data_IF_868863690806
#
_entry.id   IF_868863690806
#
_cell.length_a   1.000
_cell.length_b   1.000
_cell.length_c   1.000
_cell.angle_alpha   90.00
_cell.angle_beta   90.00
_cell.angle_gamma   90.00
#
_symmetry.space_group_name_H-M   'P 1'
#
loop_
_entity.id
_entity.type
_entity.pdbx_description
1 polymer ?
#
# COMPACT_ATOMS: atom_id res chain seq x y z
N UNK A 1 -15.67 -3.47 35.15
CA UNK A 1 -15.61 -3.09 34.32
C UNK A 1 -14.38 -4.22 34.05
N UNK A 2 -14.69 -4.75 32.56
CA UNK A 2 -13.67 -5.34 31.98
C UNK A 2 -12.34 -4.45 31.48
N UNK A 3 -11.00 -4.34 31.89
CA UNK A 3 -10.04 -3.76 30.88
C UNK A 3 -10.15 -4.81 29.93
N UNK A 4 -10.78 -4.96 29.17
CA UNK A 4 -10.05 -5.87 27.97
C UNK A 4 -9.68 -5.02 26.61
N UNK A 5 -8.13 -4.82 27.39
CA UNK A 5 -6.70 -4.17 26.70
C UNK A 5 -7.23 -5.05 25.32
N UNK A 6 -8.00 -4.95 24.17
CA UNK A 6 -7.79 -5.60 23.06
C UNK A 6 -6.64 -5.29 22.32
N UNK A 7 -5.87 -6.13 22.23
CA UNK A 7 -4.64 -6.36 21.30
C UNK A 7 -4.43 -6.02 20.21
N UNK A 8 -3.84 -4.32 20.12
CA UNK A 8 -4.08 -3.73 18.62
C UNK A 8 -3.14 -4.94 17.47
N UNK A 9 -2.50 -5.81 17.97
CA UNK A 9 -1.93 -6.32 16.56
C UNK A 9 -2.85 -7.64 16.31
N UNK A 10 -3.87 -7.92 16.74
CA UNK A 10 -5.34 -8.60 16.06
C UNK A 10 -5.83 -8.20 14.29
N UNK A 11 -5.59 -6.64 14.41
CA UNK A 11 -6.94 -5.72 13.76
C UNK A 11 -5.92 -5.53 12.65
N UNK A 12 -4.66 -5.77 12.58
CA UNK A 12 -3.97 -5.61 11.08
C UNK A 12 -3.98 -6.43 10.09
N UNK A 13 -3.61 -7.69 10.11
CA UNK A 13 -4.08 -9.03 9.56
C UNK A 13 -5.41 -9.10 8.82
N UNK A 14 -5.13 -9.07 7.21
CA UNK A 14 -6.86 -8.95 6.37
C UNK A 14 -6.39 -7.50 5.96
N UNK A 15 -5.85 -6.30 6.59
CA UNK A 15 -5.35 -4.94 5.91
C UNK A 15 -5.51 -5.08 4.45
N UNK A 16 -5.85 -4.33 3.35
CA UNK A 16 -5.51 -3.87 1.98
C UNK A 16 -4.77 -3.08 2.43
N UNK A 17 -3.27 -3.03 1.54
CA UNK A 17 -2.13 -2.19 1.39
C UNK A 17 -1.91 -2.10 0.19
N UNK A 18 -1.26 -0.99 -0.41
CA UNK A 18 -0.02 -1.06 -1.50
C UNK A 18 1.18 -1.19 -0.83
N UNK A 19 1.67 -2.59 -1.80
CA UNK A 19 3.16 -2.72 -1.17
C UNK A 19 4.17 -2.45 -2.46
N UNK A 20 5.29 -1.72 -2.43
CA UNK A 20 6.52 -1.42 -2.93
C UNK A 20 6.57 -2.64 -3.71
N UNK A 21 6.65 -2.89 -4.65
CA UNK A 21 7.84 -4.36 -5.55
C UNK A 21 8.96 -3.32 -6.22
N UNK A 22 9.79 -4.45 -6.31
CA UNK A 22 11.31 -4.48 -6.63
C UNK A 22 11.78 -3.34 -7.93
N UNK A 23 10.40 -3.15 -8.83
CA UNK A 23 9.70 -2.00 -9.99
C UNK A 23 9.83 -0.85 -9.29
N UNK A 24 9.63 -0.77 -7.69
CA UNK A 24 9.64 0.77 -7.28
C UNK A 24 8.09 1.36 -7.30
N UNK A 25 6.70 0.21 -7.96
CA UNK A 25 5.77 0.32 -8.20
C UNK A 25 4.83 0.15 -6.82
N UNK A 26 4.17 0.41 -6.40
CA UNK A 26 3.01 -0.35 -5.18
C UNK A 26 2.04 -0.64 -6.14
N UNK A 27 1.74 -2.23 -5.76
CA UNK A 27 0.32 -3.49 -6.09
C UNK A 27 -0.31 -3.43 -4.71
N UNK A 28 -1.64 -3.41 -5.59
CA UNK A 28 -2.52 -3.86 -4.18
C UNK A 28 -1.87 -5.67 -3.48
N UNK A 29 -2.00 -5.44 -2.09
CA UNK A 29 -1.58 -6.27 -1.29
C UNK A 29 -2.63 -6.70 0.36
N UNK A 30 -2.31 -7.81 0.94
CA UNK A 30 -3.26 -8.13 2.36
C UNK A 30 -2.27 -8.77 3.29
N UNK A 31 -1.98 -7.80 4.45
CA UNK A 31 -1.30 -8.32 5.52
C UNK A 31 -2.02 -9.51 5.73
N UNK A 32 -0.47 -9.93 5.83
CA UNK A 32 -1.10 -11.68 6.33
C UNK A 32 -0.56 -12.03 7.51
N UNK A 33 0.31 -11.57 8.11
CA UNK A 33 1.05 -11.84 8.83
C UNK A 33 2.18 -10.69 9.37
N UNK A 34 2.35 -10.80 11.28
CA UNK A 34 3.51 -9.64 12.09
C UNK A 34 4.61 -10.46 12.80
N UNK A 35 5.33 -9.96 12.09
CA UNK A 35 6.70 -10.42 12.90
C UNK A 35 7.47 -9.16 13.35
N UNK A 36 7.47 -9.45 14.96
CA UNK A 36 8.40 -8.38 15.82
C UNK A 36 9.61 -9.37 15.58
N UNK A 37 10.64 -8.44 15.28
CA UNK A 37 12.02 -8.71 15.79
C UNK A 37 12.42 -8.34 17.52
N UNK A 38 13.27 -9.28 18.26
CA UNK A 38 13.87 -8.52 19.34
C UNK A 38 13.03 -8.31 20.10
N UNK A 39 11.96 -8.99 20.78
CA UNK A 39 11.13 -8.41 21.40
C UNK A 39 10.63 -7.59 21.38
N UNK A 40 10.03 -6.99 20.45
CA UNK A 40 9.44 -5.46 20.52
C UNK A 40 10.55 -4.25 20.10
N UNK A 41 11.75 -4.24 20.11
CA UNK A 41 12.75 -3.78 20.05
C UNK A 41 13.36 -3.31 18.55
N UNK A 42 12.82 -4.26 18.06
CA UNK A 42 13.04 -4.55 16.33
C UNK A 42 12.34 -4.21 15.54
N UNK A 43 13.02 -3.38 14.43
CA UNK A 43 11.85 -3.38 13.06
C UNK A 43 10.60 -4.21 12.86
N UNK A 44 9.80 -4.00 12.96
CA UNK A 44 8.52 -4.46 12.52
C UNK A 44 8.45 -5.33 11.09
N UNK A 45 8.55 -6.39 10.89
CA UNK A 45 7.98 -6.85 9.44
C UNK A 45 7.10 -7.98 9.46
N UNK A 46 6.54 -7.39 7.99
CA UNK A 46 4.89 -7.62 7.49
C UNK A 46 5.28 -8.66 6.65
N UNK A 47 4.56 -9.88 6.66
CA UNK A 47 4.17 -10.91 5.42
C UNK A 47 2.89 -10.36 4.92
N UNK A 48 3.43 -9.85 3.61
CA UNK A 48 2.16 -9.93 2.66
C UNK A 48 1.86 -10.46 1.64
N UNK A 49 0.36 -10.93 1.11
CA UNK A 49 0.39 -11.60 -0.60
C UNK A 49 -0.23 -10.51 -1.04
N UNK A 50 0.70 -9.79 -2.16
CA UNK A 50 0.09 -9.06 -3.50
C UNK A 50 -0.55 -9.71 -4.39
N UNK A 51 -1.74 -9.02 -4.73
CA UNK A 51 -2.90 -9.31 -5.20
C UNK A 51 -2.30 -9.63 -7.17
N UNK A 52 -2.78 -10.77 -7.70
CA UNK A 52 -1.84 -11.35 -8.79
C UNK A 52 -0.84 -12.62 -8.59
N UNK A 53 0.14 -12.21 -7.39
CA UNK A 53 1.09 -13.48 -7.31
C UNK A 53 1.01 -14.37 -6.30
N UNK A 54 1.34 -15.43 -6.63
CA UNK A 54 0.77 -16.28 -5.86
C UNK A 54 1.67 -16.73 -4.60
N UNK A 55 3.02 -15.94 -4.42
CA UNK A 55 4.04 -16.13 -3.66
C UNK A 55 3.79 -14.53 -2.49
N UNK A 56 3.76 -14.99 -0.77
CA UNK A 56 3.99 -13.93 0.14
C UNK A 56 5.34 -13.39 -0.10
N UNK A 57 5.29 -12.37 0.89
CA UNK A 57 6.61 -11.74 0.50
C UNK A 57 6.94 -10.94 2.09
N UNK A 58 8.10 -10.90 2.65
CA UNK A 58 8.57 -9.82 3.79
C UNK A 58 8.93 -8.47 3.64
N UNK A 59 7.89 -7.89 4.21
CA UNK A 59 8.53 -6.05 4.08
C UNK A 59 8.22 -5.88 5.25
N UNK A 60 8.84 -4.26 5.47
CA UNK A 60 9.32 -3.15 6.11
C UNK A 60 7.48 -2.21 6.25
N UNK A 61 7.37 -1.86 7.29
CA UNK A 61 6.72 -0.54 6.87
C UNK A 61 6.84 0.50 6.37
N UNK A 62 7.78 0.64 5.81
CA UNK A 62 8.04 1.64 4.93
C UNK A 62 7.94 1.36 3.45
N UNK A 63 7.80 -0.20 3.32
CA UNK A 63 7.16 -0.30 2.06
C UNK A 63 5.85 -0.77 1.27
N UNK A 64 5.27 -0.27 2.81
CA UNK A 64 3.65 -0.11 2.61
C UNK A 64 2.75 1.18 2.67
N UNK A 65 1.68 1.46 1.91
CA UNK A 65 1.21 2.91 1.98
C UNK A 65 -0.29 1.96 2.20
N UNK A 66 -0.72 3.36 3.12
CA UNK A 66 -2.20 2.90 3.88
C UNK A 66 -2.52 3.24 5.06
N UNK A 67 -3.34 2.84 5.64
CA UNK A 67 -3.82 4.16 6.54
C UNK A 67 -3.19 3.04 8.09
N UNK A 68 -2.42 3.52 8.73
CA UNK A 68 -1.31 3.17 9.36
C UNK A 68 -0.42 3.15 9.30
N UNK A 69 0.18 3.18 7.93
CA UNK A 69 1.47 3.03 7.28
C UNK A 69 2.11 3.99 6.51
N UNK A 70 3.09 4.01 5.18
CA UNK A 70 3.30 5.67 4.94
C UNK A 70 2.42 6.20 4.11
N UNK A 71 2.08 7.24 4.01
CA UNK A 71 0.81 8.41 3.44
C UNK A 71 1.33 7.71 1.76
N UNK A 72 0.19 7.87 0.90
CA UNK A 72 -0.02 7.85 -0.46
C UNK A 72 0.59 9.55 -1.06
N UNK A 73 0.33 10.55 -0.22
CA UNK A 73 0.81 11.89 -0.24
C UNK A 73 2.55 12.18 -0.06
N UNK A 74 3.03 11.47 0.44
CA UNK A 74 4.19 11.16 0.55
C UNK A 74 5.17 10.05 -0.32
N UNK A 75 4.56 9.77 -1.23
CA UNK A 75 5.48 8.75 -2.46
C UNK A 75 5.21 9.29 -3.47
N UNK A 76 6.44 8.85 -3.83
CA UNK A 76 6.36 9.31 -5.75
C UNK A 76 6.23 8.26 -6.49
N UNK A 77 5.05 8.07 -7.14
CA UNK A 77 4.15 7.40 -8.40
C UNK A 77 5.29 7.29 -9.39
N UNK A 78 5.77 6.03 -9.61
CA UNK A 78 6.58 5.83 -10.91
C UNK A 78 5.82 5.91 -12.73
N UNK A 79 6.52 6.35 -13.66
CA UNK A 79 5.08 5.73 -15.03
C UNK A 79 5.11 4.46 -15.21
N UNK A 80 4.09 4.10 -15.85
CA UNK A 80 3.32 2.95 -15.60
C UNK A 80 2.53 2.26 -14.34
N UNK A 81 2.61 3.31 -12.91
CA UNK A 81 1.84 2.65 -11.89
C UNK A 81 0.21 2.29 -11.94
N UNK A 82 -0.07 1.54 -11.93
CA UNK A 82 -2.36 1.96 -11.93
C UNK A 82 -2.46 2.42 -10.72
N UNK A 83 -3.17 3.48 -11.05
CA UNK A 83 -3.98 4.33 -9.88
C UNK A 83 -5.39 4.36 -10.04
N UNK A 84 -6.13 4.10 -9.17
CA UNK A 84 -7.53 4.79 -8.60
C UNK A 84 -7.79 5.80 -8.88
N UNK A 85 -8.55 6.62 -9.75
CA UNK A 85 -9.48 7.79 -9.41
C UNK A 85 -10.70 8.40 -9.16
N UNK A 86 -11.47 9.18 -9.00
CA UNK A 86 -12.54 9.75 -8.86
C UNK A 86 -12.55 10.43 -10.32
N UNK A 87 -13.47 10.04 -11.27
CA UNK A 87 -13.98 11.28 -12.06
C UNK A 87 -14.94 10.88 -12.76
N UNK A 88 -15.84 12.19 -12.96
CA UNK A 88 -17.14 12.16 -13.33
C UNK A 88 -18.03 11.32 -11.98
N UNK A 89 -17.50 11.68 -10.90
CA UNK A 89 -18.25 10.74 -9.86
C UNK A 89 -18.56 9.26 -10.13
N UNK A 90 -17.64 8.46 -10.64
CA UNK A 90 -17.33 7.24 -10.84
C UNK A 90 -15.55 7.11 -10.36
N UNK A 91 -15.83 5.58 -9.91
CA UNK A 91 -13.85 5.44 -9.83
C UNK A 91 -13.60 4.78 -11.07
N UNK A 92 -12.83 4.85 -11.31
CA UNK A 92 -12.27 4.53 -12.42
C UNK A 92 -10.63 4.31 -12.54
N UNK A 93 -9.91 3.55 -13.32
CA UNK A 93 -8.37 3.68 -13.17
C UNK A 93 -7.58 4.05 -14.34
N UNK A 94 -6.19 4.31 -13.95
CA UNK A 94 -5.93 4.55 -15.03
C UNK A 94 -3.96 3.94 -15.05
N UNK A 95 -2.98 4.65 -15.93
CA UNK A 95 -1.94 4.45 -16.02
C UNK A 95 -0.68 5.87 -15.62
N UNK A 96 -0.08 5.94 -14.34
CA UNK A 96 0.93 7.31 -14.31
C UNK A 96 1.40 7.46 -15.43
N UNK A 97 1.45 8.58 -15.96
CA UNK A 97 2.26 8.98 -17.04
C UNK A 97 3.64 9.37 -16.20
N UNK A 98 3.49 10.51 -15.55
CA UNK A 98 4.68 11.85 -15.16
C UNK A 98 3.87 11.63 -13.58
N UNK A 99 4.68 11.61 -12.99
CA UNK A 99 4.61 12.72 -11.51
C UNK A 99 5.37 13.45 -11.21
N UNK A 100 5.15 15.23 -10.52
CA UNK A 100 5.84 16.20 -10.35
C UNK A 100 5.91 16.45 -8.85
N UNK A 101 6.20 15.72 -7.77
CA UNK A 101 6.33 15.96 -6.68
C UNK A 101 6.70 17.50 -6.08
N UNK A 102 7.25 18.58 -6.95
CA UNK A 102 7.63 19.45 -6.40
C UNK A 102 6.03 20.51 -6.44
N UNK A 103 5.03 20.33 -7.48
CA UNK A 103 4.19 21.10 -7.64
C UNK A 103 2.84 19.91 -7.11
N UNK A 104 2.98 18.29 -6.51
CA UNK A 104 2.09 17.96 -6.21
C UNK A 104 1.11 17.29 -7.17
N UNK A 105 1.65 17.17 -8.27
CA UNK A 105 0.78 17.15 -9.60
C UNK A 105 0.95 15.83 -9.95
N UNK A 106 0.07 15.05 -10.60
CA UNK A 106 0.41 13.46 -11.14
C UNK A 106 -0.36 13.82 -12.75
N UNK A 107 -0.34 13.27 -13.76
CA UNK A 107 -0.28 13.05 -14.96
C UNK A 107 -0.63 11.69 -15.28
N UNK A 108 -1.83 11.36 -15.87
CA UNK A 108 -2.45 9.89 -15.69
C UNK A 108 -2.84 9.58 -17.25
N UNK A 109 -2.64 8.14 -17.63
CA UNK A 109 -3.57 8.38 -18.77
C UNK A 109 -4.69 7.37 -18.38
N UNK A 110 -6.27 7.62 -18.73
CA UNK A 110 -7.25 7.20 -18.80
C UNK A 110 -7.59 5.85 -19.24
N UNK A 111 -7.86 4.40 -19.32
CA UNK A 111 -8.54 3.43 -20.04
C UNK A 111 -9.91 3.85 -19.85
N UNK A 112 -11.14 4.44 -20.53
CA UNK A 112 -12.12 4.33 -20.62
C UNK A 112 -12.48 2.68 -20.83
N UNK A 113 -13.20 2.23 -20.37
CA UNK A 113 -14.33 0.55 -20.67
C UNK A 113 -14.51 1.56 -21.92
N UNK A 114 -14.99 0.78 -22.83
CA UNK A 114 -15.65 1.08 -23.70
C UNK A 114 -17.38 0.42 -23.52
#
# INVERSE_FOLDING_TARGET
MSTGKRLAKRSILGTRVACMSEDGKYYPSIICNVKQMDEGKGPTVYTVRVEGEHRRRDVRESDLVGSGFVNVNSVKLRSGQKVYITHNQREIHGAVLYHRPNIDEVLISIINPE
#
